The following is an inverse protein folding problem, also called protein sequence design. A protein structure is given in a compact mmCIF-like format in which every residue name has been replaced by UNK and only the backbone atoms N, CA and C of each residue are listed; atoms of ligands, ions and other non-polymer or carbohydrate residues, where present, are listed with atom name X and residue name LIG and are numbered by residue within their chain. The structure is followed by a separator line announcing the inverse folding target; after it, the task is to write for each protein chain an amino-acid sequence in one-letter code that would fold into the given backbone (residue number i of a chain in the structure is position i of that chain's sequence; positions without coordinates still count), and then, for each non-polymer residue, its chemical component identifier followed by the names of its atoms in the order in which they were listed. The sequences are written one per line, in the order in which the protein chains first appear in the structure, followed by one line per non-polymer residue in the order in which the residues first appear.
data_IF_305105032774
#
_entry.id   IF_305105032774
#
_cell.length_a   1.000
_cell.length_b   1.000
_cell.length_c   1.000
_cell.angle_alpha   90.00
_cell.angle_beta   90.00
_cell.angle_gamma   90.00
#
_symmetry.space_group_name_H-M   'P 1'
#
loop_
_entity.id
_entity.type
_entity.pdbx_description
1 polymer ?
#
# COMPACT_ATOMS: atom_id res chain seq x y z
N UNK A 1 3.41 -9.26 20.76
CA UNK A 1 2.48 -8.33 20.43
C UNK A 1 2.75 -7.79 18.74
N UNK A 2 3.23 -8.14 17.86
CA UNK A 2 3.53 -8.00 16.77
C UNK A 2 2.46 -7.48 15.54
N UNK A 3 1.48 -7.97 15.80
CA UNK A 3 0.08 -7.70 15.01
C UNK A 3 -1.12 -6.26 15.17
N UNK A 4 -0.24 -5.41 15.76
CA UNK A 4 -1.43 -4.40 15.94
C UNK A 4 -0.97 -3.48 14.45
N UNK A 5 0.38 -3.17 14.39
CA UNK A 5 1.28 -2.23 13.51
C UNK A 5 1.15 -2.76 12.48
N UNK A 6 0.91 -4.20 12.34
CA UNK A 6 0.82 -4.53 10.49
C UNK A 6 -0.52 -4.39 10.48
N UNK A 7 -1.73 -4.58 10.82
CA UNK A 7 -2.72 -4.02 10.77
C UNK A 7 -3.16 -3.34 10.57
N UNK A 8 -2.57 -2.16 11.23
CA UNK A 8 -2.94 -0.32 10.98
C UNK A 8 -2.33 -0.19 9.26
N UNK A 9 -0.98 -0.95 9.16
CA UNK A 9 -0.36 -0.47 7.90
C UNK A 9 -0.98 -1.25 6.77
N UNK A 10 -1.95 -2.03 6.88
CA UNK A 10 -2.36 -2.91 5.97
C UNK A 10 -3.32 -2.38 5.64
N UNK A 11 -4.59 -1.62 6.37
CA UNK A 11 -5.34 -0.73 6.27
C UNK A 11 -4.91 0.31 5.62
N UNK A 12 -3.99 1.09 5.92
CA UNK A 12 -3.48 2.17 5.00
C UNK A 12 -3.11 2.42 3.60
N UNK A 13 -2.11 1.14 3.55
CA UNK A 13 -2.13 0.84 1.92
C UNK A 13 -3.54 0.11 1.44
N UNK A 14 -4.59 -0.04 2.04
CA UNK A 14 -5.43 -0.95 1.23
C UNK A 14 -6.77 0.74 1.26
N UNK A 15 -6.55 1.47 2.01
CA UNK A 15 -6.80 3.05 1.23
C UNK A 15 -6.79 3.77 0.76
N UNK A 16 -5.02 3.21 0.27
CA UNK A 16 -4.34 4.59 -0.84
C UNK A 16 -5.19 3.64 -2.14
N UNK A 17 -5.21 1.99 -2.05
CA UNK A 17 -5.30 1.68 -2.94
C UNK A 17 -6.64 1.87 -3.67
N UNK A 18 -7.66 1.81 -2.79
CA UNK A 18 -9.17 2.22 -3.45
C UNK A 18 -9.10 3.75 -3.63
N UNK A 19 -8.40 4.46 -2.86
CA UNK A 19 -8.40 5.88 -3.61
C UNK A 19 -7.64 6.23 -5.07
N UNK A 20 -6.76 5.29 -5.35
CA UNK A 20 -6.10 5.04 -6.38
C UNK A 20 -6.79 4.48 -7.42
N UNK A 21 -7.33 3.85 -7.29
CA UNK A 21 -7.90 2.94 -8.30
C UNK A 21 -9.74 3.94 -8.34
N UNK A 22 -10.44 4.74 -7.65
CA UNK A 22 -11.31 5.29 -7.73
C UNK A 22 -10.75 6.78 -8.86
N UNK A 23 -9.28 7.66 -8.20
CA UNK A 23 -8.99 8.08 -9.19
C UNK A 23 -8.77 7.58 -10.59
N UNK A 24 -8.23 6.77 -10.95
CA UNK A 24 -7.96 6.24 -12.00
C UNK A 24 -9.45 5.90 -12.67
N UNK A 25 -10.33 5.84 -11.93
CA UNK A 25 -11.68 5.43 -12.96
C UNK A 25 -11.70 6.70 -13.51
N UNK A 26 -11.67 7.95 -11.99
CA UNK A 26 -12.24 9.21 -13.03
C UNK A 26 -11.47 9.77 -14.22
N UNK A 27 -9.94 9.48 -14.63
CA UNK A 27 -9.48 9.85 -15.30
C UNK A 27 -9.65 8.98 -16.45
N UNK A 28 -10.07 7.95 -16.17
CA UNK A 28 -10.07 6.92 -17.40
C UNK A 28 -11.32 7.50 -18.40
N UNK A 29 -12.70 8.40 -17.46
CA UNK A 29 -13.80 8.41 -18.16
C UNK A 29 -13.75 10.07 -18.03
N UNK A 30 -12.32 10.50 -18.31
CA UNK A 30 -11.90 12.34 -18.37
C UNK A 30 -12.72 12.90 -17.63
N UNK A 31 -13.24 12.44 -16.12
CA UNK A 31 -13.75 13.37 -15.75
C UNK A 31 -13.10 14.05 -15.03
N UNK A 32 -13.54 15.21 -14.54
CA UNK A 32 -12.39 16.69 -14.33
C UNK A 32 -12.73 16.77 -12.36
N UNK A 33 -14.04 16.01 -12.53
CA UNK A 33 -14.63 17.15 -11.12
C UNK A 33 -14.20 15.67 -9.99
N UNK A 34 -13.32 15.84 -9.11
CA UNK A 34 -13.05 15.16 -7.70
C UNK A 34 -14.47 15.21 -6.98
N UNK A 35 -14.78 13.96 -6.67
CA UNK A 35 -16.17 13.48 -5.97
C UNK A 35 -15.64 14.31 -4.44
N UNK A 36 -16.70 14.80 -3.48
CA UNK A 36 -16.35 14.87 -2.33
C UNK A 36 -15.45 14.25 -1.34
N UNK A 37 -16.25 12.85 -1.47
CA UNK A 37 -15.49 11.78 -0.41
C UNK A 37 -14.58 11.50 -0.92
N UNK A 38 -13.96 11.36 -2.12
CA UNK A 38 -12.30 11.08 -2.52
C UNK A 38 -11.56 12.25 -1.89
N UNK A 39 -12.06 13.45 -2.34
CA UNK A 39 -11.55 15.00 -1.58
C UNK A 39 -10.92 14.93 -0.20
N UNK A 40 -11.95 14.16 0.99
CA UNK A 40 -12.39 14.11 2.39
C UNK A 40 -10.96 12.90 2.45
N UNK A 41 -11.31 11.81 1.92
CA UNK A 41 -10.01 10.68 1.96
C UNK A 41 -8.58 11.56 1.53
N UNK A 42 -8.66 12.23 0.72
CA UNK A 42 -7.03 12.63 0.29
C UNK A 42 -6.75 13.81 1.55
N UNK A 43 -7.79 14.43 1.82
CA UNK A 43 -7.41 15.39 2.80
C UNK A 43 -6.69 14.61 4.07
N UNK A 44 -7.56 13.40 4.93
CA UNK A 44 -7.43 12.18 5.62
C UNK A 44 -5.58 11.66 5.52
N UNK A 45 -5.05 11.90 4.05
CA UNK A 45 -3.75 11.42 3.78
C UNK A 45 -2.98 12.42 3.99
N UNK A 46 -3.13 14.44 4.25
CA UNK A 46 -2.33 14.70 4.22
C UNK A 46 -2.20 15.37 2.75
N UNK A 47 -2.76 14.93 2.04
CA UNK A 47 -3.45 16.10 0.62
C UNK A 47 -4.38 17.17 1.04
N UNK A 48 -3.49 18.43 0.90
CA UNK A 48 -3.95 19.68 1.13
C UNK A 48 -4.70 19.86 -0.10
N UNK A 49 -6.03 20.88 -0.24
CA UNK A 49 -6.96 21.39 -1.16
C UNK A 49 -6.83 20.22 -2.23
N UNK A 50 -7.46 19.03 -2.14
CA UNK A 50 -7.60 17.91 -3.58
C UNK A 50 -7.98 18.48 -4.44
N UNK A 51 -9.19 19.65 -4.44
CA UNK A 51 -10.01 19.91 -5.54
C UNK A 51 -9.13 20.35 -6.72
N UNK A 52 -8.32 21.58 -5.86
CA UNK A 52 -7.42 22.61 -6.62
C UNK A 52 -5.82 21.71 -7.13
N UNK A 53 -6.30 20.38 -7.04
CA UNK A 53 -5.13 19.46 -8.20
C UNK A 53 -5.90 18.33 -9.17
N UNK A 54 -5.25 18.87 -10.15
CA UNK A 54 -5.86 17.92 -11.34
C UNK A 54 -5.67 16.57 -11.14
N UNK A 55 -6.75 15.66 -11.33
CA UNK A 55 -6.84 13.99 -11.31
C UNK A 55 -5.29 13.32 -11.28
N UNK A 56 -4.76 13.67 -12.72
CA UNK A 56 -3.69 13.42 -12.91
C UNK A 56 -2.42 13.09 -11.84
N UNK A 57 -2.42 14.23 -11.48
CA UNK A 57 -1.63 14.68 -10.28
C UNK A 57 -1.66 14.00 -9.02
N UNK A 58 -2.86 13.82 -8.73
CA UNK A 58 -3.65 13.37 -7.46
C UNK A 58 -3.24 11.74 -7.63
N UNK A 59 -3.68 11.17 -8.85
CA UNK A 59 -3.02 9.55 -9.44
C UNK A 59 -1.13 9.65 -8.59
N UNK A 60 -0.57 10.45 -9.05
CA UNK A 60 0.78 10.63 -8.80
C UNK A 60 1.04 10.65 -7.13
N UNK A 61 0.50 11.40 -6.63
CA UNK A 61 1.01 11.72 -5.40
C UNK A 61 0.30 10.50 -4.44
N UNK A 62 -0.76 10.17 -4.78
CA UNK A 62 -1.13 8.65 -4.10
C UNK A 62 -0.19 7.43 -4.00
N UNK A 63 0.45 7.56 -5.64
CA UNK A 63 1.70 6.35 -6.12
C UNK A 63 2.80 5.91 -5.47
N UNK A 64 2.55 8.02 -5.39
CA UNK A 64 4.39 8.07 -4.07
C UNK A 64 4.19 7.75 -2.67
N UNK A 65 2.97 7.78 -1.78
CA UNK A 65 2.38 7.71 -0.64
C UNK A 65 2.44 6.16 -0.59
N UNK A 66 2.12 4.67 -1.89
CA UNK A 66 2.33 4.10 -2.21
C UNK A 66 3.43 3.17 -1.67
N UNK A 67 4.47 3.64 -2.17
CA UNK A 67 6.07 3.15 -2.24
C UNK A 67 6.70 2.78 -1.55
N UNK A 68 7.05 3.33 -0.26
CA UNK A 68 7.23 2.68 1.15
C UNK A 68 6.61 1.23 1.61
N UNK A 69 5.34 1.40 1.35
CA UNK A 69 4.37 0.23 1.54
C UNK A 69 4.60 -0.60 0.83
N UNK A 70 5.42 -0.56 -0.50
CA UNK A 70 5.36 -1.54 -1.46
C UNK A 70 6.86 -2.16 -1.65
N UNK A 71 7.43 -1.41 -1.03
CA UNK A 71 9.31 -2.10 -0.99
C UNK A 71 8.74 -2.54 0.47
N UNK A 72 8.38 -2.29 1.70
CA UNK A 72 8.39 -2.87 3.10
C UNK A 72 7.70 -4.40 2.58
N UNK A 73 6.64 -4.45 1.97
CA UNK A 73 6.13 -5.82 1.34
C UNK A 73 7.25 -6.77 0.89
N UNK A 74 7.69 -6.09 0.26
CA UNK A 74 8.70 -6.69 -0.71
C UNK A 74 9.65 -7.62 0.23
N UNK A 75 10.24 -6.84 0.88
CA UNK A 75 11.27 -7.02 1.60
C UNK A 75 10.55 -8.18 3.10
N UNK A 76 10.07 -7.68 3.45
CA UNK A 76 8.86 -8.79 4.47
C UNK A 76 9.08 -10.05 3.73
N UNK A 77 8.52 -10.22 3.10
CA UNK A 77 8.25 -11.32 2.12
C UNK A 77 9.47 -11.74 1.77
N UNK A 78 10.65 -11.34 1.54
CA UNK A 78 12.13 -11.76 1.24
C UNK A 78 12.48 -12.41 2.75
N UNK A 79 12.22 -11.57 3.71
CA UNK A 79 12.69 -12.21 5.46
C UNK A 79 12.04 -13.28 5.99
N UNK A 80 11.07 -13.31 5.48
CA UNK A 80 9.64 -14.21 5.72
C UNK A 80 10.27 -15.87 4.66
N UNK A 81 10.57 -15.73 3.77
CA UNK A 81 10.95 -16.83 3.14
C UNK A 81 12.42 -17.57 3.52
N UNK A 82 13.39 -16.49 4.12
CA UNK A 82 14.54 -16.61 4.47
C UNK A 82 14.67 -17.25 5.65
N UNK A 83 13.79 -16.57 6.51
CA UNK A 83 13.76 -17.69 7.91
C UNK A 83 13.11 -18.94 7.67
N UNK A 84 12.35 -19.37 6.60
CA UNK A 84 11.84 -20.56 6.59
C UNK A 84 12.86 -21.60 6.35
N UNK A 85 13.85 -20.99 5.12
CA UNK A 85 14.49 -21.66 4.64
C UNK A 85 15.85 -21.81 5.80
N UNK A 86 16.07 -21.44 6.76
CA UNK A 86 16.96 -21.50 8.13
C UNK A 86 16.80 -22.37 8.83
N UNK A 87 15.31 -23.02 8.72
CA UNK A 87 15.09 -23.57 10.07
C UNK A 87 14.47 -25.69 9.28
N UNK A 88 15.39 -25.81 8.66
CA UNK A 88 15.95 -27.26 8.36
C UNK A 88 16.78 -27.56 9.33
N UNK A 89 16.73 -27.81 10.07
CA UNK A 89 17.91 -28.86 10.91
C UNK A 89 18.28 -29.92 10.09
N UNK A 90 19.41 -30.11 9.08
CA UNK A 90 19.87 -31.67 8.81
C UNK A 90 19.91 -32.46 10.22
N UNK A 91 18.61 -33.03 9.86
CA UNK A 91 18.91 -34.18 10.80
C UNK A 91 19.04 -35.09 9.97
N UNK A 92 20.11 -35.72 9.86
CA UNK A 92 20.84 -36.59 9.08
C UNK A 92 21.62 -37.79 10.25
N UNK A 93 20.71 -37.92 10.87
CA UNK A 93 21.15 -39.23 11.85
C UNK A 93 21.61 -40.33 11.13
N UNK A 94 22.65 -40.70 10.75
CA UNK A 94 23.10 -42.14 10.72
C UNK A 94 22.72 -43.22 11.55
N UNK A 95 22.05 -44.28 11.07
CA UNK A 95 23.01 -45.37 11.75
C UNK A 95 22.14 -46.32 10.31
N UNK A 96 23.58 -46.95 9.79
CA UNK A 96 23.74 -48.41 10.02
C UNK A 96 24.95 -49.13 9.13
#
# INVERSE_FOLDING_TARGET
MLQRGDQERRSGLRRLDDILESLEQLNLHDKTELPDHIAEALVMLGIEQPHAIAIPQLIERVWAMQQPYLITIVVERRRRRRRKVSTEPSSTEAPN
#
